data_IF_652305541761
#
_entry.id   IF_652305541761
#
_cell.length_a   1.000
_cell.length_b   1.000
_cell.length_c   1.000
_cell.angle_alpha   90.00
_cell.angle_beta   90.00
_cell.angle_gamma   90.00
#
_symmetry.space_group_name_H-M   'P 1'
#
loop_
_entity.id
_entity.type
_entity.pdbx_description
1 polymer ?
#
# COMPACT_ATOMS: atom_id res chain seq x y z
N UNK A 1 -22.12 -41.99 54.55
CA UNK A 1 -21.45 -43.18 55.60
C UNK A 1 -19.88 -43.10 55.41
N UNK A 2 -19.89 -42.68 57.00
CA UNK A 2 -18.33 -42.56 57.36
C UNK A 2 -17.40 -41.37 57.17
N UNK A 3 -17.42 -40.24 57.60
CA UNK A 3 -16.41 -39.80 58.77
C UNK A 3 -15.05 -40.59 59.24
N UNK A 4 -13.80 -39.90 59.11
CA UNK A 4 -13.00 -39.91 60.16
C UNK A 4 -11.83 -38.96 59.59
N UNK A 5 -11.66 -38.05 60.03
CA UNK A 5 -11.15 -36.87 60.99
C UNK A 5 -9.73 -37.88 61.81
N UNK A 6 -9.13 -36.63 62.32
CA UNK A 6 -8.10 -36.48 63.32
C UNK A 6 -6.34 -36.86 62.76
N UNK A 7 -5.43 -36.03 63.21
CA UNK A 7 -5.19 -35.26 64.63
C UNK A 7 -4.16 -34.54 63.90
N UNK A 8 -3.61 -33.02 64.67
CA UNK A 8 -2.65 -32.46 65.92
C UNK A 8 -1.53 -32.76 65.99
N UNK A 9 -0.09 -32.67 65.91
CA UNK A 9 0.62 -31.93 66.86
C UNK A 9 2.06 -31.45 66.37
N UNK A 10 2.06 -30.24 66.78
CA UNK A 10 2.56 -29.81 67.78
C UNK A 10 3.85 -29.85 68.48
N UNK A 11 4.52 -29.06 68.64
CA UNK A 11 6.33 -28.48 69.80
C UNK A 11 7.21 -28.71 69.08
N UNK A 12 8.30 -27.51 68.90
CA UNK A 12 8.58 -27.34 70.07
C UNK A 12 9.74 -26.24 69.19
N UNK A 13 9.75 -24.67 69.55
CA UNK A 13 11.26 -23.76 69.79
C UNK A 13 11.73 -23.95 71.11
N UNK A 14 12.88 -24.29 71.07
CA UNK A 14 13.43 -23.12 71.91
C UNK A 14 14.77 -22.41 71.48
N UNK A 15 15.65 -21.58 72.24
CA UNK A 15 15.53 -20.18 72.13
C UNK A 15 16.53 -19.49 72.20
N UNK A 16 16.64 -17.57 72.00
CA UNK A 16 17.71 -16.87 71.74
C UNK A 16 18.73 -16.92 73.06
N UNK A 17 19.76 -15.88 72.79
CA UNK A 17 20.90 -15.63 73.43
C UNK A 17 20.96 -14.29 72.77
N UNK A 18 20.78 -13.34 73.27
CA UNK A 18 21.14 -11.87 72.93
C UNK A 18 22.76 -11.79 73.34
N UNK A 19 23.29 -11.52 72.57
CA UNK A 19 24.39 -10.11 72.54
C UNK A 19 24.85 -9.18 70.98
N UNK A 20 24.60 -8.32 71.08
CA UNK A 20 25.01 -6.84 71.21
C UNK A 20 26.54 -7.01 70.42
N UNK A 21 26.27 -6.12 69.53
CA UNK A 21 27.84 -5.39 68.94
C UNK A 21 27.33 -4.71 67.49
N UNK A 22 27.12 -3.07 68.28
CA UNK A 22 27.24 -2.24 67.29
C UNK A 22 28.18 -2.39 66.21
N UNK A 23 28.49 -2.11 64.77
CA UNK A 23 28.75 -1.52 63.80
C UNK A 23 28.19 -0.66 63.05
N UNK A 24 28.17 0.03 62.59
CA UNK A 24 27.69 1.60 62.06
C UNK A 24 28.23 1.27 60.44
N UNK A 25 27.80 0.77 59.25
CA UNK A 25 28.22 0.64 58.61
C UNK A 25 27.25 1.59 57.61
N UNK A 26 27.48 2.67 56.96
CA UNK A 26 27.23 3.51 56.42
C UNK A 26 27.02 3.01 54.62
N UNK A 27 25.05 2.66 54.33
CA UNK A 27 25.30 2.44 52.81
C UNK A 27 24.53 3.50 52.40
N UNK A 28 25.50 4.08 51.35
CA UNK A 28 25.62 4.80 50.98
C UNK A 28 24.28 4.34 49.54
N UNK A 29 23.35 4.05 49.46
CA UNK A 29 22.34 4.07 48.23
C UNK A 29 22.48 4.55 47.26
N UNK A 30 23.50 4.52 46.37
CA UNK A 30 23.74 4.51 45.01
C UNK A 30 22.01 4.82 44.54
N UNK A 31 21.11 5.61 44.59
CA UNK A 31 19.74 5.04 43.33
C UNK A 31 20.31 5.69 42.21
N UNK A 32 20.47 4.89 41.16
CA UNK A 32 20.83 4.55 40.15
C UNK A 32 19.13 4.83 39.41
N UNK A 33 18.93 6.01 39.57
CA UNK A 33 17.73 7.14 38.58
C UNK A 33 17.52 6.51 37.65
N UNK A 34 17.29 5.09 37.11
CA UNK A 34 16.49 4.78 35.49
C UNK A 34 15.61 6.28 35.50
N UNK A 35 16.00 7.35 34.69
CA UNK A 35 16.01 8.08 33.67
C UNK A 35 15.19 7.71 32.44
N UNK A 36 13.63 6.89 33.05
CA UNK A 36 12.81 6.70 31.64
C UNK A 36 12.94 8.43 30.98
N UNK A 37 13.31 8.62 29.79
CA UNK A 37 13.32 9.46 28.78
C UNK A 37 11.64 9.85 29.02
N UNK A 38 11.09 10.63 29.73
CA UNK A 38 10.13 10.80 29.57
C UNK A 38 9.72 11.77 28.24
N UNK A 39 9.22 11.17 27.05
CA UNK A 39 8.93 12.06 26.11
C UNK A 39 7.91 12.95 26.39
N UNK A 40 8.69 14.31 26.97
CA UNK A 40 8.21 15.21 27.26
C UNK A 40 7.76 15.84 25.76
N UNK A 41 6.52 16.50 25.67
CA UNK A 41 5.65 17.31 24.91
C UNK A 41 5.56 18.48 25.45
N UNK A 42 6.82 19.32 25.49
CA UNK A 42 7.42 20.63 25.98
C UNK A 42 6.06 21.66 25.34
N UNK A 43 5.69 22.42 26.06
CA UNK A 43 4.46 23.64 25.95
C UNK A 43 6.03 24.71 25.36
N UNK A 44 5.27 25.05 24.11
CA UNK A 44 6.21 26.30 23.21
C UNK A 44 5.59 27.62 22.99
N UNK A 45 4.05 27.42 23.50
CA UNK A 45 3.78 29.20 23.77
C UNK A 45 2.16 29.14 24.18
N UNK A 46 1.52 30.08 24.64
CA UNK A 46 0.18 30.34 25.34
C UNK A 46 -0.54 30.94 24.54
N UNK A 47 -1.38 30.48 24.50
CA UNK A 47 -2.68 31.88 24.05
C UNK A 47 -4.09 32.03 25.05
N UNK A 48 -4.18 32.57 25.58
CA UNK A 48 -5.08 33.49 26.69
C UNK A 48 -5.13 31.83 27.76
N UNK A 49 -4.17 32.06 28.13
CA UNK A 49 -3.87 30.60 28.77
C UNK A 49 -3.84 28.81 28.15
N UNK A 50 -4.03 28.79 27.41
CA UNK A 50 -4.47 27.22 26.46
C UNK A 50 -2.97 27.43 25.89
N UNK A 51 -2.55 26.25 26.10
CA UNK A 51 -0.79 25.85 25.70
C UNK A 51 -0.91 25.39 23.93
N UNK A 52 -0.11 25.81 23.29
CA UNK A 52 0.01 25.31 22.32
C UNK A 52 1.43 23.83 22.58
N UNK A 53 2.04 22.84 22.28
CA UNK A 53 2.39 21.88 22.32
C UNK A 53 3.67 21.84 21.01
N UNK A 54 4.99 20.95 21.69
CA UNK A 54 5.79 20.43 20.20
C UNK A 54 4.89 19.24 18.92
N UNK A 55 3.96 18.84 20.06
CA UNK A 55 2.88 17.76 19.16
C UNK A 55 2.20 18.68 18.38
N UNK A 56 1.64 19.73 18.43
CA UNK A 56 0.61 20.60 17.78
C UNK A 56 1.47 21.12 16.76
N UNK A 57 2.71 21.62 16.76
CA UNK A 57 3.54 21.94 15.98
C UNK A 57 3.12 20.84 14.89
N UNK A 58 4.03 19.65 15.43
CA UNK A 58 4.01 18.70 14.62
C UNK A 58 2.84 18.38 13.39
N UNK A 59 1.79 18.68 14.34
CA UNK A 59 -0.21 18.28 13.62
C UNK A 59 0.16 19.15 12.23
N UNK A 60 0.48 20.60 12.51
CA UNK A 60 0.05 21.74 12.04
C UNK A 60 1.48 21.58 10.29
N UNK A 61 2.56 21.20 11.39
CA UNK A 61 3.62 20.90 9.69
C UNK A 61 3.46 19.95 8.75
N UNK A 62 2.63 18.98 9.06
CA UNK A 62 1.87 17.79 8.34
C UNK A 62 1.08 18.46 7.62
N UNK A 63 -0.15 19.45 7.89
CA UNK A 63 -0.88 20.31 7.31
C UNK A 63 -0.48 21.10 6.77
N UNK A 64 -0.18 22.25 6.70
CA UNK A 64 0.45 23.10 6.00
C UNK A 64 1.89 23.55 5.12
N UNK A 65 2.90 22.66 6.28
CA UNK A 65 4.49 22.47 6.04
C UNK A 65 5.23 22.53 4.12
N UNK A 66 3.98 21.60 3.65
CA UNK A 66 4.27 21.73 1.98
C UNK A 66 4.00 22.60 1.24
N UNK A 67 2.80 23.83 1.55
CA UNK A 67 2.77 25.16 1.04
C UNK A 67 3.79 26.14 1.24
N UNK A 68 4.54 25.71 2.79
CA UNK A 68 5.49 26.95 2.94
C UNK A 68 6.67 27.40 2.15
N UNK A 69 7.05 28.23 1.92
CA UNK A 69 8.07 28.79 1.47
C UNK A 69 9.52 28.28 2.13
N UNK A 70 10.82 28.30 1.70
CA UNK A 70 11.72 27.75 1.90
C UNK A 70 12.22 29.35 2.97
N UNK A 71 12.39 28.42 4.41
CA UNK A 71 12.86 29.39 5.81
C UNK A 71 13.78 28.89 6.55
N UNK A 72 14.21 29.45 7.50
CA UNK A 72 14.92 28.58 8.83
C UNK A 72 14.05 27.95 8.98
N UNK A 73 14.41 26.93 10.42
CA UNK A 73 13.96 26.49 11.18
C UNK A 73 13.28 27.29 12.01
N UNK A 74 13.89 28.43 12.55
CA UNK A 74 13.45 29.31 13.72
C UNK A 74 12.21 30.18 13.08
N UNK A 75 12.13 30.32 11.91
CA UNK A 75 11.02 31.17 11.13
C UNK A 75 9.87 30.23 10.77
N UNK A 76 10.51 28.94 10.20
CA UNK A 76 9.30 28.01 10.42
C UNK A 76 8.57 27.87 11.57
N UNK A 77 9.41 27.60 12.84
CA UNK A 77 8.71 27.50 14.01
C UNK A 77 7.66 28.84 14.35
N UNK A 78 8.46 29.34 14.24
CA UNK A 78 7.52 31.03 14.47
C UNK A 78 6.44 31.47 13.83
N UNK A 79 6.74 31.18 12.58
CA UNK A 79 5.32 30.56 11.44
C UNK A 79 3.69 29.71 11.76
N UNK A 80 4.46 28.28 12.63
CA UNK A 80 3.35 27.35 13.27
C UNK A 80 3.22 28.01 14.39
N UNK A 81 3.49 28.80 15.25
CA UNK A 81 2.98 29.44 16.39
C UNK A 81 2.14 30.51 16.12
N UNK A 82 2.39 30.98 15.30
CA UNK A 82 1.69 32.07 15.03
C UNK A 82 0.34 31.30 14.25
N UNK A 83 0.09 30.64 13.37
CA UNK A 83 -0.59 30.10 12.62
C UNK A 83 -2.13 29.29 13.69
N UNK A 84 -1.28 28.65 14.28
CA UNK A 84 -1.79 27.85 15.41
C UNK A 84 -3.01 28.81 16.88
N UNK A 85 -1.77 30.03 17.07
CA UNK A 85 -2.38 30.80 17.82
C UNK A 85 -3.60 31.58 17.07
N UNK A 86 -3.11 31.97 15.69
CA UNK A 86 -4.93 32.76 14.92
C UNK A 86 -5.98 31.54 14.97
N UNK A 87 -5.26 30.19 14.54
CA UNK A 87 -6.24 29.31 14.26
C UNK A 87 -7.13 29.32 15.90
N UNK A 88 -6.52 29.51 16.95
CA UNK A 88 -7.20 28.59 18.49
C UNK A 88 -8.14 30.28 18.59
N UNK A 89 -7.76 31.39 18.38
CA UNK A 89 -8.10 32.67 18.53
C UNK A 89 -9.49 32.65 17.77
N UNK A 90 -9.25 32.26 16.47
CA UNK A 90 -10.87 32.26 15.83
C UNK A 90 -11.96 30.96 15.98
N UNK A 91 -11.22 30.17 16.71
CA UNK A 91 -11.84 29.15 16.87
C UNK A 91 -12.84 29.51 18.36
N UNK A 92 -12.08 30.03 19.11
CA UNK A 92 -12.93 30.45 20.46
C UNK A 92 -13.85 31.58 20.08
N UNK A 93 -13.37 32.49 19.40
CA UNK A 93 -14.50 33.80 19.03
C UNK A 93 -15.78 32.78 17.53
N UNK A 94 -15.55 31.42 17.01
CA UNK A 94 -16.41 30.83 16.45
C UNK A 94 -17.69 29.98 17.74
N UNK A 95 -16.77 29.82 18.90
CA UNK A 95 -17.27 29.25 19.78
C UNK A 95 -18.22 30.12 20.92
N UNK A 96 -17.73 31.03 21.22
CA UNK A 96 -18.31 32.14 21.62
C UNK A 96 -20.16 32.31 20.77
N UNK A 97 -19.84 32.49 19.72
CA UNK A 97 -21.10 32.94 18.64
C UNK A 97 -22.08 31.34 18.51
N UNK A 98 -21.44 30.73 19.34
CA UNK A 98 -22.54 29.23 19.54
C UNK A 98 -22.32 28.87 18.17
N UNK A 99 -21.58 28.69 17.24
CA UNK A 99 -21.03 28.61 15.75
C UNK A 99 -21.66 26.85 16.17
N UNK A 100 -20.41 26.24 17.09
CA UNK A 100 -20.67 24.83 17.23
C UNK A 100 -21.86 24.14 17.65
N UNK A 101 -22.80 24.85 17.82
CA UNK A 101 -24.12 23.93 18.09
C UNK A 101 -24.78 23.83 17.07
N UNK A 102 -24.33 24.78 15.61
CA UNK A 102 -24.87 24.24 14.37
C UNK A 102 -24.96 23.04 13.61
N UNK A 103 -26.34 22.56 12.99
CA UNK A 103 -25.89 21.02 12.93
C UNK A 103 -25.29 20.41 12.07
N UNK A 104 -25.14 21.56 10.74
CA UNK A 104 -24.28 20.91 10.00
C UNK A 104 -22.52 20.77 10.67
N UNK A 105 -22.66 21.69 11.05
CA UNK A 105 -21.04 21.84 12.15
C UNK A 105 -20.85 20.52 12.47
N UNK A 106 -21.71 19.55 13.47
CA UNK A 106 -21.88 18.98 14.31
C UNK A 106 -21.87 18.12 13.21
N UNK A 107 -22.46 17.61 12.17
CA UNK A 107 -22.13 16.54 11.04
C UNK A 107 -20.78 16.58 9.98
N UNK A 108 -20.43 17.54 10.14
CA UNK A 108 -18.86 17.58 9.43
C UNK A 108 -18.12 17.18 10.41
N UNK A 109 -18.13 17.28 12.02
CA UNK A 109 -17.33 17.30 13.06
C UNK A 109 -17.25 15.59 13.14
N UNK A 110 -18.43 15.00 12.98
CA UNK A 110 -18.37 13.42 13.38
C UNK A 110 -18.14 13.05 12.52
N UNK A 111 -18.22 13.28 11.06
CA UNK A 111 -17.50 12.97 9.77
C UNK A 111 -16.14 12.80 9.86
N UNK A 112 -15.45 14.13 10.10
CA UNK A 112 -13.96 14.37 10.31
C UNK A 112 -13.51 13.59 11.46
N UNK A 113 -13.97 13.18 12.45
CA UNK A 113 -13.67 12.28 13.75
C UNK A 113 -13.94 10.97 13.37
N UNK A 114 -14.28 10.34 12.33
CA UNK A 114 -14.66 8.64 11.96
C UNK A 114 -13.77 8.76 10.91
N UNK A 115 -13.53 9.58 9.49
CA UNK A 115 -12.22 9.87 9.11
C UNK A 115 -10.90 9.42 9.37
N UNK A 116 -10.57 10.44 10.54
CA UNK A 116 -9.53 10.25 11.24
C UNK A 116 -9.22 9.07 12.09
N UNK A 117 -10.47 8.29 12.61
CA UNK A 117 -10.66 6.99 13.37
C UNK A 117 -10.05 5.66 12.11
N UNK A 118 -10.66 5.98 11.04
CA UNK A 118 -10.28 5.38 10.14
C UNK A 118 -9.15 4.86 9.46
N UNK A 119 -8.54 6.14 9.13
CA UNK A 119 -7.21 6.47 8.60
C UNK A 119 -6.27 5.58 10.02
N UNK A 120 -6.22 6.55 11.46
CA UNK A 120 -5.27 5.60 12.22
C UNK A 120 -5.45 4.16 12.22
N UNK A 121 -6.50 3.37 12.46
CA UNK A 121 -6.48 2.07 12.37
C UNK A 121 -5.63 1.42 11.15
N UNK A 122 -6.56 1.98 9.99
CA UNK A 122 -5.97 1.20 8.69
C UNK A 122 -4.35 1.38 8.45
N UNK A 123 -3.85 2.60 9.28
CA UNK A 123 -2.48 2.51 9.23
C UNK A 123 -1.47 1.83 10.35
N UNK A 124 -2.33 1.86 11.77
CA UNK A 124 -1.43 0.57 12.82
C UNK A 124 -1.40 -0.88 12.18
N UNK A 125 -2.67 -1.32 11.27
CA UNK A 125 -2.97 -2.49 10.67
C UNK A 125 -1.86 -2.29 9.47
N UNK A 126 -1.86 -1.81 8.56
CA UNK A 126 -1.03 -1.67 7.47
C UNK A 126 0.83 -1.59 8.31
N UNK A 127 1.26 -0.78 9.51
CA UNK A 127 2.32 -1.00 10.13
C UNK A 127 2.34 -2.45 10.58
N UNK A 128 1.54 -3.16 10.90
CA UNK A 128 1.84 -4.67 11.87
C UNK A 128 2.07 -5.44 10.46
N UNK A 129 1.46 -5.09 9.40
CA UNK A 129 1.35 -6.33 8.43
C UNK A 129 2.78 -6.38 7.31
N UNK A 130 3.56 -5.08 7.73
CA UNK A 130 4.59 -4.81 6.41
C UNK A 130 5.72 -5.40 7.76
N UNK A 131 6.24 -6.36 7.23
CA UNK A 131 7.27 -7.59 7.84
C UNK A 131 8.26 -7.87 6.63
N UNK A 132 9.59 -8.47 6.57
CA UNK A 132 9.88 -9.19 5.96
C UNK A 132 9.72 -10.40 5.59
N UNK A 133 8.86 -11.07 6.27
CA UNK A 133 8.55 -12.57 6.23
C UNK A 133 7.31 -12.37 5.26
N UNK A 134 6.90 -11.22 5.91
CA UNK A 134 5.12 -10.99 5.13
C UNK A 134 5.64 -10.45 3.42
N UNK A 135 6.53 -9.91 3.13
CA UNK A 135 6.70 -9.78 2.19
C UNK A 135 7.61 -10.41 1.08
N UNK A 136 8.43 -11.34 1.90
CA UNK A 136 8.90 -12.39 1.16
C UNK A 136 8.19 -13.53 0.99
N UNK A 137 7.26 -13.59 1.60
CA UNK A 137 6.20 -14.38 1.64
C UNK A 137 4.66 -13.99 0.22
N UNK A 138 4.76 -12.66 -0.25
CA UNK A 138 4.12 -11.87 -1.59
C UNK A 138 5.18 -12.13 -2.35
N UNK A 139 6.56 -12.08 -2.45
CA UNK A 139 7.26 -12.06 -3.34
C UNK A 139 7.33 -13.64 -4.13
N UNK A 140 7.83 -14.61 -3.27
CA UNK A 140 8.15 -16.00 -3.32
C UNK A 140 6.70 -16.49 -4.32
N UNK A 141 5.46 -16.27 -3.29
CA UNK A 141 4.37 -16.88 -4.27
C UNK A 141 3.83 -15.87 -5.76
N UNK A 142 4.32 -15.05 -5.81
CA UNK A 142 4.56 -14.28 -7.01
C UNK A 142 5.37 -15.15 -8.45
N UNK A 143 6.46 -14.64 -7.90
CA UNK A 143 7.68 -15.35 -8.19
C UNK A 143 7.78 -17.43 -8.88
N UNK A 144 6.86 -17.65 -7.97
CA UNK A 144 6.48 -19.55 -8.18
C UNK A 144 5.70 -19.47 -9.14
N UNK A 145 4.60 -18.30 -9.23
CA UNK A 145 3.46 -18.26 -10.86
C UNK A 145 4.30 -18.21 -11.90
N UNK A 146 5.32 -17.47 -11.75
CA UNK A 146 5.88 -16.74 -12.71
C UNK A 146 7.45 -17.97 -13.31
N UNK A 147 7.35 -18.58 -12.26
CA UNK A 147 8.39 -19.72 -12.64
C UNK A 147 8.37 -20.78 -13.93
N UNK A 148 8.68 -20.82 -14.60
CA UNK A 148 8.90 -21.87 -15.98
C UNK A 148 7.64 -20.92 -17.21
N UNK A 149 7.03 -19.81 -17.14
CA UNK A 149 6.35 -18.96 -17.91
C UNK A 149 7.29 -18.98 -19.50
N UNK A 150 6.97 -19.04 -20.55
CA UNK A 150 7.73 -18.45 -21.65
C UNK A 150 7.32 -17.65 -22.13
N UNK A 151 8.48 -16.36 -22.09
CA UNK A 151 8.40 -15.41 -23.11
C UNK A 151 9.02 -15.18 -24.42
N UNK A 152 8.37 -14.91 -25.39
CA UNK A 152 8.29 -15.15 -27.03
C UNK A 152 8.20 -13.60 -27.46
N UNK A 153 9.25 -13.47 -28.42
CA UNK A 153 9.81 -11.84 -28.81
C UNK A 153 9.65 -12.30 -30.39
N UNK A 154 8.99 -11.43 -30.84
CA UNK A 154 8.17 -11.52 -32.54
C UNK A 154 7.95 -10.73 -32.59
N UNK A 155 7.74 -10.47 -34.62
CA UNK A 155 7.47 -9.34 -35.00
C UNK A 155 6.14 -10.00 -36.00
N UNK A 156 4.96 -9.45 -36.56
CA UNK A 156 3.82 -9.37 -36.67
C UNK A 156 3.62 -8.60 -38.19
N UNK A 157 2.84 -8.86 -38.97
CA UNK A 157 1.82 -8.01 -39.81
C UNK A 157 0.83 -8.25 -39.94
N UNK A 158 -0.09 -7.66 -39.49
CA UNK A 158 -1.42 -8.03 -40.04
C UNK A 158 -2.21 -7.17 -41.09
N UNK A 159 -2.72 -7.63 -41.60
CA UNK A 159 -3.64 -7.66 -42.92
C UNK A 159 -5.22 -8.11 -42.90
N UNK A 160 -5.92 -7.70 -43.86
CA UNK A 160 -7.25 -7.75 -43.37
C UNK A 160 -7.81 -9.20 -44.42
N UNK A 161 -6.91 -9.66 -44.96
CA UNK A 161 -7.46 -11.00 -46.05
C UNK A 161 -6.47 -12.27 -46.21
N UNK A 162 -7.25 -13.55 -45.93
CA UNK A 162 -5.67 -14.61 -45.94
C UNK A 162 -5.31 -14.47 -47.18
N UNK A 163 -5.52 -14.01 -48.13
CA UNK A 163 -4.59 -14.08 -49.45
C UNK A 163 -3.44 -12.95 -49.50
N UNK A 164 -3.97 -11.68 -49.00
CA UNK A 164 -2.68 -11.16 -48.39
C UNK A 164 -2.10 -11.50 -47.35
N UNK A 165 -1.77 -12.20 -46.07
CA UNK A 165 -1.38 -12.67 -45.49
C UNK A 165 -0.54 -13.84 -46.22
N UNK A 166 -0.85 -14.38 -46.97
CA UNK A 166 -0.60 -15.60 -48.03
C UNK A 166 0.56 -14.67 -49.23
N UNK A 167 0.43 -13.84 -49.23
CA UNK A 167 1.31 -12.77 -50.26
C UNK A 167 2.30 -12.51 -49.45
N UNK A 168 2.59 -12.16 -48.55
CA UNK A 168 2.90 -11.50 -47.32
C UNK A 168 4.19 -12.65 -47.08
N UNK A 169 3.55 -13.47 -46.91
CA UNK A 169 4.70 -15.11 -46.10
C UNK A 169 5.49 -15.25 -47.62
N UNK A 170 4.78 -15.47 -48.54
CA UNK A 170 5.66 -15.60 -50.04
C UNK A 170 6.84 -14.74 -50.18
N UNK A 171 6.26 -13.23 -49.93
CA UNK A 171 7.85 -12.41 -50.05
C UNK A 171 8.52 -12.84 -49.24
N UNK A 172 8.40 -12.86 -47.93
CA UNK A 172 9.14 -13.09 -46.97
C UNK A 172 9.98 -14.16 -47.01
N UNK A 173 9.42 -15.26 -47.59
CA UNK A 173 10.40 -16.86 -48.00
C UNK A 173 11.12 -16.15 -49.15
N UNK A 174 11.04 -15.10 -50.05
CA UNK A 174 11.99 -15.06 -50.97
C UNK A 174 13.34 -13.94 -50.17
N UNK A 175 12.99 -14.13 -49.12
CA UNK A 175 14.27 -13.10 -48.88
C UNK A 175 14.15 -11.05 -48.32
N UNK A 176 12.65 -10.95 -48.37
CA UNK A 176 12.19 -9.39 -48.60
C UNK A 176 12.50 -9.41 -46.89
N UNK A 177 13.21 -7.99 -46.74
CA UNK A 177 13.12 -7.45 -45.29
C UNK A 177 11.44 -7.80 -44.23
N UNK A 178 11.18 -8.18 -42.99
CA UNK A 178 9.92 -8.20 -42.52
C UNK A 178 10.04 -6.89 -41.95
N UNK A 179 11.07 -6.28 -41.83
CA UNK A 179 10.43 -4.63 -40.91
C UNK A 179 9.77 -4.04 -41.78
N UNK A 180 10.42 -3.92 -43.85
CA UNK A 180 10.39 -3.24 -44.91
C UNK A 180 8.70 -3.72 -44.92
N UNK A 181 8.59 -4.71 -45.16
CA UNK A 181 7.28 -5.34 -45.41
C UNK A 181 6.12 -5.03 -44.49
N UNK A 182 6.48 -5.36 -42.91
CA UNK A 182 5.47 -4.55 -41.99
C UNK A 182 4.99 -3.09 -41.75
N UNK A 183 6.43 -2.38 -42.67
CA UNK A 183 5.92 -0.71 -42.39
C UNK A 183 5.19 -0.32 -43.50
N UNK A 184 5.52 -1.09 -44.88
CA UNK A 184 4.59 -1.01 -46.37
C UNK A 184 3.09 -1.73 -45.90
N UNK A 185 2.73 -2.47 -46.04
CA UNK A 185 1.56 -3.50 -45.69
C UNK A 185 0.78 -3.67 -44.23
N UNK A 186 1.63 -3.77 -43.03
CA UNK A 186 0.72 -4.00 -41.97
C UNK A 186 -0.42 -2.89 -41.80
N UNK A 187 -1.52 -3.15 -41.09
CA UNK A 187 -2.42 -2.42 -40.60
C UNK A 187 -2.46 -2.52 -39.33
N UNK A 188 -1.35 -2.57 -38.29
CA UNK A 188 -0.82 -2.52 -36.70
C UNK A 188 -0.67 -1.12 -36.65
N UNK A 189 -1.69 -0.31 -36.05
CA UNK A 189 -0.82 0.97 -36.04
C UNK A 189 0.29 1.33 -35.05
N UNK A 190 0.46 0.29 -34.24
CA UNK A 190 1.19 0.38 -32.88
C UNK A 190 2.78 -0.43 -33.84
N UNK A 191 2.71 -1.66 -34.11
CA UNK A 191 4.16 -1.90 -34.87
C UNK A 191 4.25 -1.99 -35.85
N UNK A 192 3.47 -1.29 -37.27
CA UNK A 192 4.41 -1.07 -37.98
C UNK A 192 5.13 -0.16 -38.05
N UNK A 193 5.22 1.45 -37.77
CA UNK A 193 6.20 1.77 -37.23
C UNK A 193 7.66 1.24 -36.89
N UNK A 194 7.56 0.42 -35.66
CA UNK A 194 8.75 -0.28 -35.44
C UNK A 194 8.83 -1.65 -36.32
N UNK A 195 8.54 -1.83 -37.68
CA UNK A 195 8.74 -2.85 -38.18
C UNK A 195 8.25 -4.39 -37.90
N UNK A 196 6.96 -4.03 -37.33
CA UNK A 196 5.93 -4.91 -36.40
C UNK A 196 6.45 -5.57 -34.90
N UNK A 197 7.58 -5.14 -34.47
CA UNK A 197 8.15 -5.53 -33.12
C UNK A 197 7.17 -5.82 -32.24
N UNK A 198 6.52 -6.92 -31.70
CA UNK A 198 6.00 -6.50 -29.90
C UNK A 198 6.67 -6.73 -29.32
N UNK A 199 8.18 -6.73 -29.40
CA UNK A 199 8.86 -7.18 -27.71
C UNK A 199 9.01 -8.68 -27.38
N UNK A 200 8.89 -9.12 -26.18
CA UNK A 200 9.00 -10.13 -25.60
C UNK A 200 7.42 -10.03 -25.04
N UNK A 201 6.46 -11.34 -24.97
CA UNK A 201 5.17 -10.74 -24.40
C UNK A 201 4.95 -12.70 -23.98
N UNK A 202 3.77 -12.90 -22.78
CA UNK A 202 3.90 -14.16 -22.31
C UNK A 202 1.95 -14.25 -23.07
N UNK A 203 1.59 -15.79 -22.79
CA UNK A 203 0.87 -16.46 -23.53
C UNK A 203 -0.74 -15.92 -23.09
N UNK A 204 -0.85 -15.20 -22.19
CA UNK A 204 -1.77 -14.13 -22.00
C UNK A 204 -1.99 -12.79 -21.86
N UNK A 205 -0.86 -12.28 -22.54
CA UNK A 205 -0.80 -10.67 -23.28
C UNK A 205 -1.23 -10.76 -24.43
N UNK A 206 -1.37 -11.84 -25.15
CA UNK A 206 -1.93 -11.73 -26.52
C UNK A 206 -3.43 -12.31 -27.05
N UNK A 207 -3.73 -12.22 -27.84
CA UNK A 207 -5.09 -13.19 -27.87
C UNK A 207 -4.93 -14.46 -28.46
N UNK A 208 -5.87 -15.19 -27.85
CA UNK A 208 -5.38 -17.21 -27.69
C UNK A 208 -4.89 -17.40 -29.10
N UNK A 209 -4.87 -17.23 -30.49
CA UNK A 209 -5.03 -17.49 -31.23
C UNK A 209 -3.81 -17.37 -32.03
N UNK A 210 -3.30 -16.01 -31.56
CA UNK A 210 -1.77 -15.28 -31.91
C UNK A 210 -0.67 -16.02 -30.95
N UNK A 211 -1.13 -16.07 -29.82
CA UNK A 211 -0.09 -16.60 -28.63
C UNK A 211 0.53 -17.86 -29.32
N UNK A 212 -0.91 -19.05 -29.44
CA UNK A 212 -0.71 -20.22 -29.88
C UNK A 212 0.10 -20.43 -30.98
N UNK A 213 -0.07 -19.69 -31.91
CA UNK A 213 0.81 -19.70 -33.25
C UNK A 213 2.30 -19.62 -32.75
N UNK A 214 2.38 -18.63 -32.40
CA UNK A 214 3.87 -18.01 -31.74
C UNK A 214 4.75 -18.81 -31.05
N UNK A 215 3.86 -19.39 -29.88
CA UNK A 215 4.33 -20.23 -29.02
C UNK A 215 5.16 -21.95 -29.28
N UNK A 216 4.01 -21.83 -30.38
CA UNK A 216 4.60 -23.57 -31.40
C UNK A 216 5.50 -22.85 -32.33
N UNK A 217 6.05 -22.01 -32.91
CA UNK A 217 7.24 -21.70 -34.09
C UNK A 217 8.35 -21.35 -33.18
N UNK A 218 9.28 -21.72 -33.96
CA UNK A 218 10.63 -22.29 -33.12
C UNK A 218 11.54 -21.00 -33.58
N UNK A 219 12.64 -20.32 -32.67
CA UNK A 219 13.21 -19.12 -33.35
C UNK A 219 13.66 -18.98 -34.87
N UNK A 220 13.08 -17.66 -35.19
CA UNK A 220 13.53 -17.58 -36.42
C UNK A 220 12.36 -18.04 -37.79
N UNK A 221 11.51 -18.69 -37.25
CA UNK A 221 10.20 -19.35 -37.71
C UNK A 221 9.35 -18.39 -38.44
N UNK A 222 8.91 -18.69 -39.56
CA UNK A 222 7.87 -17.84 -39.80
C UNK A 222 6.89 -18.78 -39.85
N UNK A 223 5.47 -18.27 -39.44
CA UNK A 223 4.19 -18.49 -38.77
C UNK A 223 3.27 -18.80 -40.43
N UNK A 224 2.41 -19.65 -40.63
CA UNK A 224 1.45 -19.81 -41.76
C UNK A 224 0.83 -18.49 -41.32
N UNK A 225 -0.34 -17.52 -42.21
CA UNK A 225 -1.29 -16.78 -42.04
C UNK A 225 -2.61 -17.21 -40.26
N UNK A 226 -2.55 -16.48 -39.74
CA UNK A 226 -3.27 -17.21 -38.25
C UNK A 226 -4.18 -15.58 -38.07
N UNK A 227 -5.38 -16.06 -38.03
CA UNK A 227 -6.79 -15.35 -38.12
C UNK A 227 -7.24 -15.38 -36.36
N UNK A 228 -7.31 -13.67 -36.17
CA UNK A 228 -7.93 -13.05 -35.04
C UNK A 228 -8.91 -11.97 -35.39
N UNK A 229 -9.59 -11.41 -34.64
CA UNK A 229 -10.70 -10.90 -34.72
C UNK A 229 -10.19 -9.62 -35.32
N UNK A 230 -8.75 -9.20 -35.32
CA UNK A 230 -8.63 -8.03 -35.80
C UNK A 230 -7.66 -7.95 -36.92
N UNK A 231 -7.71 -9.42 -37.54
CA UNK A 231 -8.04 -9.69 -38.99
C UNK A 231 -6.77 -10.97 -39.18
N UNK A 232 -6.06 -10.84 -40.47
CA UNK A 232 -4.96 -12.41 -40.22
C UNK A 232 -3.73 -11.65 -39.80
N UNK A 233 -2.82 -12.42 -39.27
CA UNK A 233 -1.43 -12.23 -38.56
C UNK A 233 -0.23 -13.26 -39.52
N UNK A 234 0.66 -12.82 -39.70
CA UNK A 234 1.92 -13.70 -39.99
C UNK A 234 2.78 -13.63 -38.97
N UNK A 235 3.12 -13.87 -38.42
CA UNK A 235 4.25 -14.01 -36.84
C UNK A 235 5.08 -14.55 -37.68
N UNK A 236 6.61 -13.76 -37.40
CA UNK A 236 7.49 -14.38 -36.83
C UNK A 236 8.52 -14.04 -35.68
N UNK A 237 9.09 -15.41 -35.14
CA UNK A 237 9.68 -15.18 -33.46
C UNK A 237 11.15 -15.31 -33.39
N UNK A 238 11.25 -13.74 -33.31
CA UNK A 238 12.59 -13.64 -32.83
C UNK A 238 13.51 -14.40 -32.11
N UNK A 239 12.90 -14.68 -30.72
CA UNK A 239 13.42 -15.33 -29.16
C UNK A 239 12.24 -15.66 -28.73
N UNK A 240 12.99 -16.77 -27.96
CA UNK A 240 12.18 -17.25 -26.95
C UNK A 240 13.20 -17.65 -24.94
N UNK A 241 12.52 -17.20 -24.56
CA UNK A 241 13.25 -17.42 -23.26
C UNK A 241 12.41 -17.84 -22.29
N UNK A 242 13.13 -18.22 -21.06
CA UNK A 242 12.17 -18.29 -19.81
C UNK A 242 12.10 -16.64 -19.25
N UNK A 243 10.75 -16.15 -18.59
CA UNK A 243 10.21 -14.92 -18.72
C UNK A 243 11.62 -14.70 -17.34
N UNK A 244 11.91 -13.38 -17.11
CA UNK A 244 13.31 -13.44 -16.01
C UNK A 244 11.89 -13.02 -14.91
N UNK A 245 12.77 -13.25 -13.94
CA UNK A 245 12.04 -13.32 -12.73
C UNK A 245 12.68 -12.02 -11.61
N UNK A 246 12.42 -10.86 -11.53
CA UNK A 246 12.98 -9.52 -10.67
C UNK A 246 13.38 -10.02 -9.34
N UNK A 247 14.53 -9.40 -9.57
CA UNK A 247 14.55 -10.00 -7.66
C UNK A 247 14.10 -9.12 -6.85
N UNK A 248 13.85 -9.70 -5.72
CA UNK A 248 12.78 -9.02 -4.51
C UNK A 248 13.36 -7.35 -4.24
N UNK A 249 14.71 -7.07 -4.32
CA UNK A 249 15.22 -5.59 -4.16
C UNK A 249 14.44 -4.83 -5.43
N UNK A 250 14.54 -5.48 -6.67
CA UNK A 250 13.67 -4.47 -7.35
C UNK A 250 12.16 -4.23 -7.55
N UNK A 251 11.79 -4.93 -6.91
CA UNK A 251 9.78 -4.63 -6.24
C UNK A 251 9.76 -4.84 -5.02
N UNK A 252 10.68 -4.44 -4.49
CA UNK A 252 10.54 -4.20 -2.94
C UNK A 252 9.08 -3.65 -2.49
N UNK A 253 9.23 -2.39 -3.13
CA UNK A 253 8.43 -0.98 -2.89
C UNK A 253 7.04 -1.52 -3.05
N UNK A 254 7.04 -2.34 -4.63
CA UNK A 254 5.96 -2.53 -5.29
C UNK A 254 5.18 -3.67 -4.16
N UNK A 255 5.84 -4.81 -3.62
CA UNK A 255 5.76 -5.27 -2.74
C UNK A 255 4.89 -4.96 -1.38
N UNK A 256 6.09 -3.76 -0.79
CA UNK A 256 5.61 -3.39 0.31
C UNK A 256 3.90 -2.71 0.17
N UNK A 257 3.94 -1.63 -1.18
CA UNK A 257 2.28 -0.99 -1.36
C UNK A 257 1.89 -2.07 -1.52
N UNK A 258 1.59 -3.55 -1.97
CA UNK A 258 0.46 -4.53 -2.11
C UNK A 258 0.25 -5.23 -0.56
N UNK A 259 1.35 -5.34 0.10
CA UNK A 259 0.98 -5.79 1.46
C UNK A 259 0.28 -4.73 2.25
N UNK A 260 0.45 -3.21 2.16
CA UNK A 260 -0.25 -2.33 3.11
C UNK A 260 -1.97 -2.51 2.49
N UNK A 261 -2.11 -1.96 1.42
CA UNK A 261 -2.93 -2.20 0.64
C UNK A 261 -4.16 -3.70 0.91
N UNK A 262 -3.73 -4.66 1.03
CA UNK A 262 -4.16 -5.79 1.36
C UNK A 262 -4.55 -6.15 2.97
N UNK A 263 -3.56 -5.67 3.60
CA UNK A 263 -3.95 -5.67 5.06
C UNK A 263 -5.31 -4.61 5.74
N UNK A 264 -5.31 -3.39 4.74
CA UNK A 264 -6.28 -2.60 4.63
C UNK A 264 -7.86 -3.18 4.01
N UNK A 265 -7.47 -3.92 3.17
CA UNK A 265 -8.84 -4.44 2.69
C UNK A 265 -9.61 -5.88 3.21
N UNK A 266 -8.34 -6.77 4.06
CA UNK A 266 -8.50 -7.48 4.86
C UNK A 266 -9.20 -6.71 5.89
N UNK A 267 -8.89 -5.85 7.05
CA UNK A 267 -9.20 -5.23 8.12
C UNK A 267 -10.85 -4.65 7.63
N UNK A 268 -10.93 -4.26 6.74
CA UNK A 268 -12.33 -3.55 6.75
C UNK A 268 -13.27 -4.76 6.00
N UNK A 269 -12.69 -5.80 5.44
CA UNK A 269 -13.43 -7.10 5.04
C UNK A 269 -14.33 -7.80 6.48
N UNK A 270 -12.93 -8.15 7.41
CA UNK A 270 -13.33 -8.53 8.56
C UNK A 270 -14.36 -8.11 9.50
N UNK A 271 -14.08 -6.31 9.57
CA UNK A 271 -15.31 -5.80 10.04
C UNK A 271 -16.95 -5.76 9.49
N UNK A 272 -16.58 -5.70 8.21
CA UNK A 272 -18.00 -6.08 7.31
C UNK A 272 -18.85 -7.31 7.62
N UNK A 273 -17.38 -8.24 8.32
CA UNK A 273 -18.61 -9.87 8.44
C UNK A 273 -19.72 -9.28 9.34
N UNK A 274 -19.26 -8.44 10.84
CA UNK A 274 -20.22 -8.49 11.73
C UNK A 274 -21.24 -7.37 11.51
N UNK A 275 -21.17 -6.76 10.55
CA UNK A 275 -21.73 -5.49 10.27
C UNK A 275 -23.44 -5.58 9.68
N UNK A 276 -24.24 -5.38 10.10
CA UNK A 276 -25.47 -5.04 9.52
C UNK A 276 -25.44 -3.55 8.05
N UNK A 277 -25.93 -3.84 7.02
CA UNK A 277 -25.49 -2.03 6.34
C UNK A 277 -26.82 -2.45 5.44
N UNK A 278 -27.48 -1.79 5.90
CA UNK A 278 -28.85 -1.50 5.47
C UNK A 278 -28.77 -0.39 4.46
N UNK A 279 -29.40 -0.62 2.53
CA UNK A 279 -29.47 0.19 2.26
C UNK A 279 -30.80 0.87 2.36
N UNK A 280 -30.98 2.27 2.10
CA UNK A 280 -32.23 2.54 2.07
C UNK A 280 -32.41 3.59 1.06
N UNK A 281 -33.45 3.31 0.07
CA UNK A 281 -33.29 3.78 -1.23
C UNK A 281 -33.94 5.43 -0.71
N UNK A 282 -32.92 6.36 -1.61
CA UNK A 282 -34.34 7.68 -1.31
C UNK A 282 -35.41 7.64 -1.67
N UNK A 283 -35.81 8.09 -0.96
CA UNK A 283 -37.72 8.97 -1.71
C UNK A 283 -37.47 9.50 -2.36
N UNK A 284 -37.77 9.66 -3.80
CA UNK A 284 -37.58 11.06 -4.69
C UNK A 284 -38.27 12.30 -3.62
N UNK A 285 -37.70 13.38 -4.24
CA UNK A 285 -37.93 14.53 -3.40
C UNK A 285 -39.08 14.71 -4.55
N UNK A 286 -40.71 15.05 -3.81
CA UNK A 286 -41.64 15.68 -4.64
C UNK A 286 -41.33 17.07 -4.66
N UNK A 287 -41.91 16.99 -6.30
CA UNK A 287 -41.74 17.94 -7.08
C UNK A 287 -42.46 19.70 -6.26
N UNK A 288 -41.82 20.37 -5.56
CA UNK A 288 -42.46 21.54 -5.02
C UNK A 288 -43.24 21.89 -6.29
N UNK A 289 -44.48 22.29 -5.65
CA UNK A 289 -45.71 22.73 -6.41
C UNK A 289 -45.28 24.15 -6.10
N UNK A 290 -44.94 25.17 -7.35
CA UNK A 290 -44.78 26.53 -7.42
C UNK A 290 -46.58 26.98 -7.38
#
# INVERSE_FOLDING_TARGET
MRRLSLTLRSALQPPVPRRMLLLAAAVTSVMAGSACAQNTDPVVARVNGAEIRSSDLAIAEEEVGANLPAMTPEARRDYLVSYLSDMMLVAKAAEDKKMADDGDFKRRLAYMRNKLLMETLLHAESKSAVNDAAMHQVYDDATKQMAGEKEVRARHILVETEDEAKAVVAELKKGTDFAELARLKSKDPGGSAEGGDLGYFTKDQMVPEFSEAALKLEKGQLSDPVKTQFGWHVIKVEDKRDRPVPSFEQVKDQIETYVVRKAQADAIAKLRQGAKIERLEAKPAEPEKK
#
